data_IF_267699635621
#
_entry.id   IF_267699635621
#
_cell.length_a   1.000
_cell.length_b   1.000
_cell.length_c   1.000
_cell.angle_alpha   90.00
_cell.angle_beta   90.00
_cell.angle_gamma   90.00
#
_symmetry.space_group_name_H-M   'P 1'
#
loop_
_entity.id
_entity.type
_entity.pdbx_description
1 polymer ?
#
# COMPACT_ATOMS: atom_id res chain seq x y z
N UNK A 1 -30.60 16.09 -14.92
CA UNK A 1 -30.65 15.61 -13.94
C UNK A 1 -29.69 15.90 -13.15
N UNK A 2 -29.16 16.77 -13.24
CA UNK A 2 -27.28 16.50 -12.37
C UNK A 2 -26.79 16.81 -11.02
N UNK A 3 -26.87 15.34 -11.23
CA UNK A 3 -26.69 15.19 -9.78
C UNK A 3 -24.59 15.42 -9.54
N UNK A 4 -24.25 16.52 -9.21
CA UNK A 4 -23.25 16.70 -8.26
C UNK A 4 -22.95 15.18 -7.26
N UNK A 5 -22.48 14.78 -7.73
CA UNK A 5 -21.47 13.70 -6.44
C UNK A 5 -20.69 14.25 -6.43
N UNK A 6 -20.61 15.17 -5.04
CA UNK A 6 -19.50 15.30 -3.99
C UNK A 6 -19.28 13.62 -3.86
N UNK A 7 -18.02 13.27 -4.57
CA UNK A 7 -17.45 12.34 -4.26
C UNK A 7 -16.91 12.29 -3.06
N UNK A 8 -17.28 11.54 -2.01
CA UNK A 8 -16.77 11.31 -0.93
C UNK A 8 -15.50 10.40 -1.33
N UNK A 9 -13.90 10.95 -1.10
CA UNK A 9 -12.81 10.19 -1.44
C UNK A 9 -12.91 9.06 -0.53
N UNK A 10 -13.31 8.29 -1.35
CA UNK A 10 -12.72 6.51 -0.48
C UNK A 10 -11.73 6.63 0.10
N UNK A 11 -11.45 5.84 1.24
CA UNK A 11 -10.04 5.06 1.21
C UNK A 11 -8.71 4.77 0.42
N UNK A 12 -10.13 4.15 -0.89
CA UNK A 12 -9.48 3.10 -1.68
C UNK A 12 -8.73 4.31 -2.80
N UNK A 13 -9.72 5.20 -3.28
CA UNK A 13 -9.23 6.64 -3.88
C UNK A 13 -7.94 7.10 -3.52
N UNK A 14 -8.09 7.45 -2.25
CA UNK A 14 -6.59 7.66 -1.44
C UNK A 14 -5.30 6.92 -2.17
N UNK A 15 -5.45 6.00 -1.73
CA UNK A 15 -4.67 4.93 -1.60
C UNK A 15 -4.32 5.34 -3.46
N UNK A 16 -5.35 4.93 -4.26
CA UNK A 16 -4.61 5.02 -5.33
C UNK A 16 -4.05 6.64 -5.80
N UNK A 17 -4.48 7.90 -5.40
CA UNK A 17 -3.89 8.71 -5.37
C UNK A 17 -2.17 8.95 -4.61
N UNK A 18 -2.38 7.90 -3.57
CA UNK A 18 -0.79 7.63 -3.04
C UNK A 18 0.24 6.96 -3.79
N UNK A 19 -0.35 5.90 -4.69
CA UNK A 19 0.41 5.41 -5.70
C UNK A 19 0.74 6.48 -6.87
N UNK A 20 -0.09 6.81 -6.93
CA UNK A 20 0.39 8.30 -8.29
C UNK A 20 1.30 9.16 -7.95
N UNK A 21 0.97 9.68 -6.95
CA UNK A 21 1.81 10.86 -5.80
C UNK A 21 3.44 9.91 -5.68
N UNK A 22 3.49 8.63 -5.45
CA UNK A 22 4.91 8.04 -5.60
C UNK A 22 5.93 7.92 -6.81
N UNK A 23 4.52 7.82 -7.82
CA UNK A 23 5.03 7.60 -9.48
C UNK A 23 5.31 9.01 -9.93
N UNK A 24 4.99 9.53 -9.57
CA UNK A 24 5.18 11.56 -10.09
C UNK A 24 6.55 12.03 -8.94
N UNK A 25 6.03 12.23 -7.26
CA UNK A 25 7.01 12.60 -6.89
C UNK A 25 8.26 11.73 -6.10
N UNK A 26 7.72 10.43 -6.44
CA UNK A 26 8.75 9.46 -5.93
C UNK A 26 8.48 8.60 -4.90
N UNK A 27 8.96 7.69 -4.09
CA UNK A 27 8.10 6.68 -3.43
C UNK A 27 7.78 7.25 -1.71
N UNK A 28 8.60 8.36 -1.00
CA UNK A 28 9.16 8.65 -0.35
C UNK A 28 7.58 9.39 -0.12
N UNK A 29 7.11 10.79 -1.39
CA UNK A 29 5.99 11.15 -1.18
C UNK A 29 4.51 10.60 -1.15
N UNK A 30 4.57 8.89 -1.81
CA UNK A 30 3.44 8.37 -1.60
C UNK A 30 3.24 7.52 -0.36
N UNK A 31 4.81 6.94 0.22
CA UNK A 31 4.57 6.46 1.45
C UNK A 31 4.27 7.37 2.68
N UNK A 32 4.89 8.80 2.35
CA UNK A 32 3.59 9.59 3.78
C UNK A 32 2.27 9.40 3.68
N UNK A 33 1.84 9.66 2.13
CA UNK A 33 0.18 9.14 1.97
C UNK A 33 -0.56 7.88 2.98
N UNK A 34 0.48 6.92 2.32
CA UNK A 34 -0.14 5.27 2.85
C UNK A 34 0.23 5.34 4.06
N UNK A 35 0.93 5.90 4.77
CA UNK A 35 0.76 5.44 6.85
C UNK A 35 0.03 6.63 7.05
N UNK A 36 -0.42 7.92 6.75
CA UNK A 36 -1.60 8.43 6.66
C UNK A 36 -3.04 7.89 6.71
N UNK A 37 -2.83 7.00 5.81
CA UNK A 37 -4.28 6.74 5.83
C UNK A 37 -4.33 5.59 6.64
N UNK A 38 -2.87 4.69 7.17
CA UNK A 38 -2.87 3.57 8.22
C UNK A 38 -2.93 3.93 9.37
N UNK A 39 -2.54 4.93 9.62
CA UNK A 39 -2.54 6.18 10.75
C UNK A 39 -4.02 6.76 11.45
N UNK A 40 -4.98 6.45 10.27
CA UNK A 40 -6.58 6.32 10.84
C UNK A 40 -7.14 5.48 10.76
N UNK A 41 -6.73 4.22 10.81
CA UNK A 41 -7.54 3.18 10.47
C UNK A 41 -7.57 2.55 9.37
N UNK A 42 -7.69 3.70 8.31
CA UNK A 42 -8.45 3.04 7.15
C UNK A 42 -7.81 2.04 6.72
N UNK A 43 -8.61 1.15 5.94
CA UNK A 43 -7.37 0.13 4.88
C UNK A 43 -6.75 -0.73 5.73
N UNK A 44 -6.78 -0.98 7.15
CA UNK A 44 -6.07 -1.42 7.80
C UNK A 44 -6.11 -3.09 7.93
N UNK A 45 -7.47 -3.68 7.32
CA UNK A 45 -7.21 -5.04 6.65
C UNK A 45 -7.50 -5.12 5.30
N UNK A 46 -6.91 -4.04 4.66
CA UNK A 46 -6.92 -4.34 2.92
C UNK A 46 -5.32 -4.80 2.53
N UNK A 47 -5.14 -5.99 2.47
CA UNK A 47 -3.99 -6.53 2.19
C UNK A 47 -3.27 -5.50 0.60
N UNK A 48 -3.70 -4.85 -0.10
CA UNK A 48 -3.20 -3.86 -1.56
C UNK A 48 -2.55 -2.51 -0.40
N UNK A 49 -3.12 -1.76 0.63
CA UNK A 49 -2.50 -0.78 0.97
C UNK A 49 -0.94 -1.74 2.05
N UNK A 50 -0.87 -2.21 2.89
CA UNK A 50 0.43 -3.02 2.99
C UNK A 50 1.28 -3.38 2.00
N UNK A 51 0.70 -3.94 0.99
CA UNK A 51 1.79 -4.33 -0.33
C UNK A 51 1.95 -2.93 -0.81
N UNK A 52 1.47 -1.92 -1.34
CA UNK A 52 1.93 -1.03 -1.40
C UNK A 52 3.17 -0.06 -0.43
N UNK A 53 2.35 -0.08 0.59
CA UNK A 53 3.75 0.54 1.67
C UNK A 53 4.67 -0.30 1.66
N UNK A 54 4.71 -2.10 1.51
CA UNK A 54 6.38 -2.63 1.56
C UNK A 54 6.63 -2.53 0.34
N UNK A 55 6.68 -2.34 -0.89
CA UNK A 55 7.04 -1.77 -2.11
C UNK A 55 7.91 -0.25 -2.13
N UNK A 56 6.96 0.62 -1.38
CA UNK A 56 8.05 1.73 -1.43
C UNK A 56 9.02 1.76 -0.04
N UNK A 57 8.85 1.27 0.87
CA UNK A 57 9.61 0.73 2.22
C UNK A 57 11.06 0.32 1.05
N UNK A 58 10.81 -0.79 0.35
CA UNK A 58 11.97 -1.84 -0.33
C UNK A 58 12.98 -0.44 -1.55
N UNK A 59 12.02 0.12 -2.28
CA UNK A 59 11.97 1.13 -2.53
C UNK A 59 13.46 2.31 -2.64
N UNK A 60 12.68 2.78 -1.20
CA UNK A 60 13.55 3.60 -0.03
C UNK A 60 14.71 3.04 0.37
N UNK A 61 14.74 1.88 0.54
CA UNK A 61 16.23 0.77 1.09
C UNK A 61 15.78 0.66 2.78
N UNK A 62 14.56 0.92 2.67
CA UNK A 62 14.03 0.38 4.03
C UNK A 62 13.54 -0.73 4.74
N UNK A 63 14.42 -1.95 4.29
CA UNK A 63 13.96 -3.43 4.17
C UNK A 63 13.44 -4.20 5.23
N UNK A 64 13.71 -3.32 6.87
CA UNK A 64 12.23 -3.82 7.72
C UNK A 64 11.09 -3.06 7.76
N UNK A 65 10.69 -2.46 7.32
CA UNK A 65 9.27 -1.65 6.78
C UNK A 65 8.75 -2.53 5.90
N UNK A 66 9.61 -3.02 5.23
CA UNK A 66 9.10 -3.43 3.85
C UNK A 66 8.98 -5.12 4.41
N UNK A 67 9.33 -5.59 4.95
CA UNK A 67 9.32 -7.34 5.71
C UNK A 67 8.14 -6.95 5.99
N UNK A 68 7.76 -6.31 7.15
CA UNK A 68 6.92 -6.24 8.33
C UNK A 68 5.20 -5.98 7.01
N UNK A 69 5.32 -4.89 6.24
CA UNK A 69 4.20 -4.43 5.40
C UNK A 69 3.57 -5.40 4.52
N UNK A 70 4.98 -6.36 3.83
CA UNK A 70 4.81 -7.52 3.09
C UNK A 70 3.96 -8.79 3.50
N UNK A 71 4.68 -8.96 5.04
CA UNK A 71 4.11 -10.17 5.92
C UNK A 71 2.57 -9.81 6.81
N UNK A 72 2.45 -8.62 6.69
CA UNK A 72 0.69 -8.11 7.22
C UNK A 72 -0.26 -8.03 5.61
N UNK A 73 0.30 -7.85 4.47
CA UNK A 73 -0.17 -8.64 3.48
C UNK A 73 -0.52 -9.59 3.34
N UNK A 74 0.16 -10.42 3.22
CA UNK A 74 0.70 -11.78 3.05
C UNK A 74 -0.30 -12.61 4.15
N UNK A 75 -0.83 -12.11 5.63
CA UNK A 75 -1.72 -12.59 6.51
C UNK A 75 -3.38 -12.24 6.11
N UNK A 76 -3.08 -11.05 5.35
CA UNK A 76 -4.80 -10.30 4.65
C UNK A 76 -4.86 -11.10 3.52
N UNK A 77 -4.24 -11.55 2.84
CA UNK A 77 -4.35 -12.22 1.68
C UNK A 77 -5.10 -13.84 1.18
N UNK A 78 -5.88 -14.16 0.59
CA UNK A 78 -6.70 -15.24 0.54
C UNK A 78 -6.19 -15.68 -0.52
N UNK A 79 -5.85 -15.13 -1.77
CA UNK A 79 -5.65 -15.78 -3.20
C UNK A 79 -4.38 -16.16 -3.30
N UNK A 80 -4.29 -17.19 -3.30
CA UNK A 80 -3.00 -18.27 -3.65
C UNK A 80 -1.74 -17.74 -4.78
N UNK A 81 -2.51 -16.76 -5.87
CA UNK A 81 -1.28 -16.05 -6.95
C UNK A 81 -0.62 -14.75 -6.08
N UNK A 82 -1.58 -14.46 -5.06
CA UNK A 82 -1.32 -13.15 -4.77
C UNK A 82 -0.19 -13.25 -3.16
N UNK A 83 -0.51 -14.27 -2.80
CA UNK A 83 0.02 -15.13 -1.33
C UNK A 83 1.54 -14.89 -2.12
N UNK A 84 2.24 -16.27 -3.21
CA UNK A 84 2.83 -16.59 -3.81
C UNK A 84 4.25 -15.17 -4.30
N UNK A 85 3.13 -14.27 -4.40
CA UNK A 85 4.11 -12.98 -5.09
C UNK A 85 4.40 -12.39 -3.94
N UNK A 86 4.13 -12.17 -2.65
CA UNK A 86 4.43 -11.59 -1.97
C UNK A 86 5.37 -12.64 -0.96
N UNK A 87 5.63 -13.74 -0.99
CA UNK A 87 6.54 -14.40 -1.04
C UNK A 87 7.54 -14.39 -1.68
N UNK A 88 7.29 -14.14 -2.75
CA UNK A 88 8.49 -13.84 -3.85
C UNK A 88 9.43 -12.60 -3.34
N UNK A 89 8.54 -11.83 -2.76
CA UNK A 89 8.83 -10.37 -2.69
C UNK A 89 9.72 -10.64 -1.24
N UNK A 90 8.99 -10.93 -0.02
CA UNK A 90 9.87 -10.92 1.30
C UNK A 90 11.26 -11.68 0.91
N UNK A 91 11.55 -12.92 0.19
CA UNK A 91 12.49 -13.58 -0.41
C UNK A 91 13.59 -12.35 -0.94
N UNK A 92 13.35 -11.74 -1.97
CA UNK A 92 13.86 -10.85 -1.91
C UNK A 92 14.81 -9.75 -1.22
N UNK A 93 13.89 -9.64 -0.07
CA UNK A 93 14.44 -8.65 0.57
C UNK A 93 15.76 -9.28 1.96
N UNK A 94 16.31 -10.43 1.52
CA UNK A 94 17.14 -10.72 2.23
C UNK A 94 18.21 -9.92 2.40
#
# INVERSE_FOLDING_TARGET
YDLLIRAEPSPVIELNRAVAMAMRDGPAAGLTLVDAILARGDLADYHLIHSTRADLCRRLGNKADARASYERALALTKQEPEQRFLEKRLAQLS
#
